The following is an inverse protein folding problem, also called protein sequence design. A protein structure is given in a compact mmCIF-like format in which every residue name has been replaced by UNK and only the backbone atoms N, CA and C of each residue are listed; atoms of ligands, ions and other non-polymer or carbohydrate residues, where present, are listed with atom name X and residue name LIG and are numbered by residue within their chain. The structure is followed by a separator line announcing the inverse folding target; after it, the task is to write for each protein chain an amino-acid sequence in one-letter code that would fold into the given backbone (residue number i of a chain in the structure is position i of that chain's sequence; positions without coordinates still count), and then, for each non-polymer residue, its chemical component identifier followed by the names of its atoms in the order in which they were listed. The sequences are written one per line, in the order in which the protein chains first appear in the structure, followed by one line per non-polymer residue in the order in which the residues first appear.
data_IF_895362277594
#
_entry.id   IF_895362277594
#
_cell.length_a   1.000
_cell.length_b   1.000
_cell.length_c   1.000
_cell.angle_alpha   90.00
_cell.angle_beta   90.00
_cell.angle_gamma   90.00
#
_symmetry.space_group_name_H-M   'P 1'
#
loop_
_entity.id
_entity.type
_entity.pdbx_description
1 polymer ?
#
# COMPACT_ATOMS: atom_id res chain seq x y z
N UNK A 1 -28.26 -4.33 -11.69
CA UNK A 1 -26.62 -3.71 -11.18
C UNK A 1 -26.26 -4.05 -10.06
N UNK A 2 -26.86 -4.55 -8.58
CA UNK A 2 -26.20 -4.68 -8.03
C UNK A 2 -25.40 -5.90 -8.03
N UNK A 3 -26.21 -6.77 -8.63
CA UNK A 3 -25.31 -7.99 -9.56
C UNK A 3 -24.21 -8.42 -9.89
N UNK A 4 -24.05 -6.95 -10.59
CA UNK A 4 -22.48 -6.75 -11.72
C UNK A 4 -21.86 -6.09 -10.34
N UNK A 5 -22.12 -4.78 -9.81
CA UNK A 5 -21.21 -4.16 -9.18
C UNK A 5 -20.66 -5.51 -7.77
N UNK A 6 -21.62 -6.23 -7.89
CA UNK A 6 -20.82 -7.31 -6.55
C UNK A 6 -19.93 -8.42 -6.84
N UNK A 7 -20.01 -8.59 -8.86
CA UNK A 7 -19.33 -9.15 -9.18
C UNK A 7 -18.07 -8.32 -9.61
N UNK A 8 -17.83 -7.16 -9.84
CA UNK A 8 -16.77 -6.20 -10.29
C UNK A 8 -15.95 -6.08 -9.14
N UNK A 9 -16.62 -5.98 -8.15
CA UNK A 9 -15.93 -5.86 -6.27
C UNK A 9 -14.98 -7.48 -6.24
N UNK A 10 -15.71 -8.15 -6.47
CA UNK A 10 -14.94 -9.32 -6.15
C UNK A 10 -13.84 -9.88 -7.18
N UNK A 11 -13.55 -9.45 -8.37
CA UNK A 11 -12.73 -9.15 -9.10
C UNK A 11 -12.14 -8.55 -8.69
N UNK A 12 -12.18 -7.31 -8.74
CA UNK A 12 -10.94 -6.18 -7.91
C UNK A 12 -10.39 -7.07 -6.91
N UNK A 13 -11.09 -7.29 -5.94
CA UNK A 13 -10.69 -7.68 -4.49
C UNK A 13 -9.77 -9.15 -4.32
N UNK A 14 -10.15 -10.16 -5.65
CA UNK A 14 -9.32 -10.93 -5.84
C UNK A 14 -8.44 -10.98 -6.52
N UNK A 15 -8.14 -10.09 -7.72
CA UNK A 15 -7.25 -9.66 -8.54
C UNK A 15 -5.68 -8.93 -7.53
N UNK A 16 -6.45 -7.76 -6.97
CA UNK A 16 -5.92 -6.85 -5.67
C UNK A 16 -4.83 -7.60 -4.47
N UNK A 17 -5.54 -8.97 -4.45
CA UNK A 17 -5.00 -9.88 -3.75
C UNK A 17 -4.06 -11.29 -3.92
N UNK A 18 -4.12 -11.46 -5.58
CA UNK A 18 -3.68 -12.58 -5.84
C UNK A 18 -2.01 -12.60 -6.41
N UNK A 19 -1.74 -11.40 -5.92
CA UNK A 19 0.25 -11.27 -5.88
C UNK A 19 0.29 -10.18 -6.67
N UNK A 20 1.74 -10.60 -7.41
CA UNK A 20 2.50 -9.28 -7.99
C UNK A 20 1.96 -9.65 -9.52
N UNK A 21 2.15 -10.95 -9.54
CA UNK A 21 2.20 -11.74 -11.17
C UNK A 21 0.52 -12.50 -11.31
N UNK A 22 -0.17 -12.20 -12.22
CA UNK A 22 -1.50 -12.35 -12.44
C UNK A 22 -1.72 -13.42 -13.83
N UNK A 23 -1.63 -14.31 -14.08
CA UNK A 23 -1.88 -15.12 -15.49
C UNK A 23 -0.74 -15.05 -16.13
N UNK A 24 0.84 -14.64 -15.66
CA UNK A 24 1.97 -14.69 -16.04
C UNK A 24 2.17 -13.08 -16.90
N UNK A 25 0.95 -12.44 -15.97
CA UNK A 25 1.31 -10.89 -16.48
C UNK A 25 1.20 -9.95 -14.97
N UNK A 26 1.74 -8.92 -15.11
CA UNK A 26 1.58 -7.73 -14.19
C UNK A 26 0.26 -7.60 -13.36
N UNK A 27 0.32 -7.40 -12.15
CA UNK A 27 -1.53 -7.27 -11.73
C UNK A 27 -1.54 -5.66 -12.17
N UNK A 28 -2.65 -5.89 -13.24
CA UNK A 28 -3.11 -4.71 -13.35
C UNK A 28 -3.93 -3.66 -12.81
N UNK A 29 -4.29 -3.99 -11.48
CA UNK A 29 -4.89 -3.47 -10.38
C UNK A 29 -3.97 -2.49 -9.66
N UNK A 30 -3.02 -3.90 -9.26
CA UNK A 30 -1.63 -3.00 -8.69
C UNK A 30 -0.79 -1.95 -9.21
N UNK A 31 -0.75 -2.23 -10.03
CA UNK A 31 0.16 -1.44 -11.47
C UNK A 31 -0.89 -0.01 -11.49
N UNK A 32 -2.30 -0.17 -11.50
CA UNK A 32 -3.09 1.45 -11.70
C UNK A 32 -3.21 2.15 -9.99
N UNK A 33 -2.93 1.20 -8.88
CA UNK A 33 -3.11 1.70 -7.78
C UNK A 33 -1.71 2.30 -7.53
N UNK A 34 -0.36 2.15 -8.06
CA UNK A 34 0.73 2.36 -8.29
C UNK A 34 0.84 3.92 -8.63
N UNK A 35 0.26 3.91 -10.26
CA UNK A 35 0.38 5.50 -10.69
C UNK A 35 -0.77 6.27 -10.46
N UNK A 36 -1.67 5.69 -9.28
CA UNK A 36 -2.62 6.31 -8.49
C UNK A 36 -1.86 7.19 -7.58
N UNK A 37 -0.85 6.57 -6.96
CA UNK A 37 -0.30 6.73 -5.71
C UNK A 37 0.69 7.63 -6.15
N UNK A 38 1.89 7.54 -7.23
CA UNK A 38 2.57 8.42 -8.06
C UNK A 38 1.85 9.42 -8.41
N UNK A 39 1.15 9.74 -8.76
CA UNK A 39 -0.20 11.14 -9.13
C UNK A 39 -0.17 11.44 -7.53
N UNK A 40 -0.63 11.14 -7.10
CA UNK A 40 -1.20 11.71 -5.98
C UNK A 40 0.11 12.29 -5.05
N UNK A 41 0.88 11.47 -5.04
CA UNK A 41 2.41 12.47 -4.84
C UNK A 41 2.89 13.09 -4.91
N UNK A 42 3.21 12.98 -6.62
CA UNK A 42 4.09 14.13 -7.17
C UNK A 42 2.95 15.24 -7.60
N UNK A 43 1.62 15.39 -7.47
CA UNK A 43 1.18 16.51 -8.48
C UNK A 43 0.06 16.97 -6.59
N UNK A 44 -0.06 16.09 -6.26
CA UNK A 44 -1.59 16.93 -4.90
C UNK A 44 -0.29 17.21 -3.84
N UNK A 45 0.97 16.35 -3.48
CA UNK A 45 1.71 16.64 -2.19
C UNK A 45 2.86 17.66 -2.57
N UNK A 46 2.91 17.27 -3.76
CA UNK A 46 4.35 17.80 -4.45
C UNK A 46 5.62 17.16 -4.42
N UNK A 47 5.72 16.32 -3.87
CA UNK A 47 6.68 15.02 -3.23
C UNK A 47 7.29 14.85 -4.15
N UNK A 48 9.05 15.01 -4.50
CA UNK A 48 9.69 14.95 -5.35
C UNK A 48 9.83 13.74 -5.55
N UNK A 49 10.18 13.58 -7.10
CA UNK A 49 10.60 11.62 -6.90
C UNK A 49 11.68 11.08 -6.11
N UNK A 50 12.89 11.50 -5.94
CA UNK A 50 13.48 10.96 -5.24
C UNK A 50 13.24 10.83 -3.20
N UNK A 51 12.16 11.39 -2.93
CA UNK A 51 11.67 11.63 -1.65
C UNK A 51 10.20 10.51 -1.70
N UNK A 52 9.76 9.89 -2.59
CA UNK A 52 8.34 9.04 -3.09
C UNK A 52 8.42 7.79 -2.13
N UNK A 53 7.18 7.36 -2.25
CA UNK A 53 7.68 5.70 -2.16
C UNK A 53 6.97 5.22 -3.30
N UNK A 54 6.27 6.09 -3.89
CA UNK A 54 5.40 5.71 -5.66
C UNK A 54 6.60 6.39 -6.23
N UNK A 55 7.32 5.69 -7.27
CA UNK A 55 8.29 5.89 -8.39
C UNK A 55 7.49 5.81 -9.90
N UNK A 56 8.05 6.75 -10.68
CA UNK A 56 7.83 7.18 -12.26
C UNK A 56 8.49 5.36 -13.24
N UNK A 57 9.04 4.69 -12.31
CA UNK A 57 9.87 3.75 -12.96
C UNK A 57 8.98 2.78 -13.46
N UNK A 58 9.96 1.53 -13.71
CA UNK A 58 9.12 0.60 -14.97
C UNK A 58 7.84 0.41 -14.28
N UNK A 59 7.27 -0.71 -14.82
CA UNK A 59 6.03 -1.21 -14.58
C UNK A 59 5.89 -2.22 -13.29
N UNK A 60 7.02 -3.19 -13.51
CA UNK A 60 7.48 -4.00 -12.31
C UNK A 60 7.73 -3.47 -11.09
N UNK A 61 8.46 -2.00 -11.40
CA UNK A 61 9.10 -1.38 -9.67
C UNK A 61 7.45 -0.79 -9.52
N UNK A 62 6.68 -0.41 -10.22
CA UNK A 62 5.04 -0.17 -9.75
C UNK A 62 4.34 -1.11 -9.05
N UNK A 63 4.29 -1.92 -9.79
CA UNK A 63 3.49 -3.20 -9.03
C UNK A 63 4.24 -3.75 -7.72
N UNK A 64 5.13 -4.24 -7.68
CA UNK A 64 6.27 -4.26 -6.63
C UNK A 64 6.33 -3.60 -5.28
N UNK A 65 6.36 -1.72 -5.46
CA UNK A 65 5.65 -0.45 -4.45
C UNK A 65 4.50 -0.97 -4.08
N UNK A 66 2.98 -0.77 -4.72
CA UNK A 66 1.96 -1.08 -4.48
C UNK A 66 1.72 -2.66 -3.55
N UNK A 67 2.72 -3.76 -3.94
CA UNK A 67 2.71 -4.96 -2.96
C UNK A 67 3.11 -4.83 -1.97
N UNK A 68 3.90 -3.79 -1.59
CA UNK A 68 4.45 -3.38 0.05
C UNK A 68 3.42 -2.12 0.64
N UNK A 69 2.90 -1.04 -0.42
CA UNK A 69 2.53 0.42 -0.26
C UNK A 69 0.75 -0.88 0.34
N UNK A 70 0.40 -1.67 0.25
CA UNK A 70 -0.81 -1.56 -0.03
C UNK A 70 -1.61 -2.27 1.79
N UNK A 71 -0.82 -3.73 1.79
CA UNK A 71 -1.33 -4.32 3.02
C UNK A 71 -1.04 -3.42 4.29
N UNK A 72 0.26 -2.39 4.26
CA UNK A 72 0.24 -2.00 5.28
C UNK A 72 -0.94 -0.10 5.42
N UNK A 73 -1.39 0.30 4.31
CA UNK A 73 -2.17 0.94 4.49
C UNK A 73 -3.46 0.34 5.29
N UNK A 74 -4.00 -1.26 4.64
CA UNK A 74 -4.72 -1.74 5.57
C UNK A 74 -4.66 -1.86 6.56
N UNK A 75 -3.47 -2.63 7.06
CA UNK A 75 -3.22 -2.69 8.80
C UNK A 75 -2.62 -1.14 9.44
N UNK A 76 -2.47 -0.15 8.82
CA UNK A 76 -2.57 1.42 9.78
C UNK A 76 -4.59 1.57 9.78
N UNK A 77 -5.12 0.98 8.69
CA UNK A 77 -6.48 1.31 8.88
C UNK A 77 -7.08 0.48 9.99
N UNK A 78 -6.80 -0.79 9.84
CA UNK A 78 -7.09 -1.59 10.95
C UNK A 78 -6.73 -1.44 12.21
N UNK A 79 -5.67 -0.68 12.55
CA UNK A 79 -4.72 -0.13 13.34
C UNK A 79 -5.89 1.01 14.22
N UNK A 80 -5.88 1.79 13.52
CA UNK A 80 -6.92 2.87 13.85
C UNK A 80 -8.13 2.46 14.07
N UNK A 81 -9.37 1.79 13.44
CA UNK A 81 -10.37 1.50 13.70
C UNK A 81 -10.15 0.36 15.31
N UNK A 82 -9.14 -0.17 15.26
CA UNK A 82 -9.12 -0.90 16.45
C UNK A 82 -9.12 0.18 17.85
N UNK A 83 -8.01 1.22 17.47
CA UNK A 83 -8.07 1.95 18.59
C UNK A 83 -9.06 2.90 18.88
N UNK A 84 -9.92 3.25 18.11
CA UNK A 84 -10.85 4.10 17.75
C UNK A 84 -12.41 3.39 18.75
N UNK A 85 -12.43 1.77 17.83
CA UNK A 85 -13.20 1.07 18.51
C UNK A 85 -13.08 0.52 20.64
N UNK A 86 -11.90 0.70 20.65
CA UNK A 86 -11.55 0.49 21.99
C UNK A 86 -11.90 1.18 22.88
N UNK A 87 -11.59 3.05 22.47
CA UNK A 87 -11.92 4.18 22.72
C UNK A 87 -13.33 4.05 22.87
N UNK A 88 -14.09 3.99 22.36
CA UNK A 88 -15.67 3.88 22.21
C UNK A 88 -16.20 2.29 23.51
N UNK A 89 -15.53 1.68 23.52
CA UNK A 89 -15.73 0.09 24.55
C UNK A 89 -15.68 1.09 25.70
N UNK A 90 -14.45 1.88 25.75
CA UNK A 90 -13.83 2.29 27.33
C UNK A 90 -14.74 3.57 27.42
N UNK A 91 -15.63 3.97 27.17
CA UNK A 91 -16.33 5.36 27.23
C UNK A 91 -18.21 4.40 27.71
N UNK A 92 -18.27 3.24 26.66
CA UNK A 92 -19.76 2.60 27.27
C UNK A 92 -19.80 2.24 28.23
N UNK A 93 -18.63 1.78 29.05
CA UNK A 93 -17.71 1.18 30.01
C UNK A 93 -17.87 2.02 31.18
N UNK A 94 -17.77 3.22 31.17
CA UNK A 94 -17.64 4.50 31.95
C UNK A 94 -16.06 4.75 32.01
N UNK A 95 -14.66 3.62 31.61
CA UNK A 95 -13.76 4.06 32.13
C UNK A 95 -12.95 5.10 31.32
N UNK A 96 -11.73 5.86 32.45
CA UNK A 96 -10.80 7.03 31.84
C UNK A 96 -10.11 5.97 30.37
N UNK A 97 -10.51 7.17 29.57
CA UNK A 97 -9.35 7.30 28.59
C UNK A 97 -8.38 7.01 28.44
N UNK A 98 -7.12 6.15 28.23
CA UNK A 98 -5.61 6.27 28.63
C UNK A 98 -4.92 7.45 26.78
N UNK A 99 -4.68 8.31 27.46
CA UNK A 99 -3.63 8.83 26.60
C UNK A 99 -2.82 8.20 26.10
N UNK A 100 -1.70 7.12 26.64
CA UNK A 100 -0.54 6.38 26.22
C UNK A 100 -1.34 5.46 25.64
N UNK A 101 -2.43 4.60 25.02
CA UNK A 101 -2.98 3.72 24.10
C UNK A 101 -2.89 4.85 22.80
N UNK A 102 -2.69 6.17 22.96
CA UNK A 102 -2.99 6.87 21.77
C UNK A 102 -1.67 7.20 21.10
N UNK A 103 -0.52 7.60 22.01
CA UNK A 103 0.60 7.49 21.70
C UNK A 103 1.44 6.19 21.26
N UNK A 104 0.95 5.22 21.67
CA UNK A 104 1.31 3.67 21.62
C UNK A 104 1.14 3.41 20.21
N UNK A 105 0.04 3.41 19.67
CA UNK A 105 -0.63 3.73 18.32
C UNK A 105 0.00 4.52 17.26
N UNK A 106 0.41 6.18 17.60
CA UNK A 106 0.87 6.25 16.85
C UNK A 106 2.25 5.80 16.54
N UNK A 107 2.66 5.93 17.83
CA UNK A 107 4.72 5.42 17.74
C UNK A 107 4.32 4.15 16.64
N UNK A 108 3.52 3.16 17.06
CA UNK A 108 3.27 1.71 15.81
C UNK A 108 3.53 2.57 14.73
N UNK A 109 2.26 3.34 14.31
CA UNK A 109 2.25 3.58 13.14
C UNK A 109 3.13 4.10 12.64
N UNK A 110 3.52 5.22 13.04
CA UNK A 110 4.74 6.10 12.22
C UNK A 110 6.23 5.08 12.60
N UNK A 111 6.80 4.13 13.22
CA UNK A 111 7.77 3.08 13.28
C UNK A 111 7.46 2.40 12.09
N UNK A 112 5.55 1.63 11.63
CA UNK A 112 6.05 1.86 10.04
C UNK A 112 5.63 1.79 9.27
N UNK A 113 5.57 2.75 9.05
CA UNK A 113 5.43 4.29 7.79
C UNK A 113 7.24 4.24 7.74
N UNK A 114 7.98 4.70 8.87
CA UNK A 114 9.53 5.02 8.55
C UNK A 114 10.26 3.32 8.20
N UNK A 115 10.04 2.70 8.64
CA UNK A 115 10.51 0.83 8.06
C UNK A 115 10.12 0.87 6.21
N UNK A 116 8.48 1.19 5.94
CA UNK A 116 8.21 0.91 4.76
C UNK A 116 9.03 2.24 3.55
N UNK A 117 9.40 3.36 4.45
CA UNK A 117 10.21 4.32 3.32
C UNK A 117 11.61 3.34 3.68
N UNK A 118 12.03 3.13 4.63
CA UNK A 118 13.48 2.58 4.48
C UNK A 118 13.51 1.64 3.47
N UNK A 119 12.72 0.70 3.27
CA UNK A 119 12.87 -0.64 2.88
C UNK A 119 12.00 -0.27 1.42
N UNK A 120 11.29 0.90 0.77
CA UNK A 120 11.07 1.28 -0.57
C UNK A 120 12.10 1.74 -0.84
N UNK A 121 13.16 2.81 -0.36
CA UNK A 121 14.05 3.20 -0.59
C UNK A 121 15.27 3.19 -1.11
N UNK A 122 15.75 1.92 0.21
CA UNK A 122 16.91 1.15 0.03
C UNK A 122 16.62 -0.09 -1.00
N UNK A 123 16.15 -0.47 -1.34
CA UNK A 123 15.57 -1.57 -2.09
C UNK A 123 16.26 -1.71 -3.90
N UNK A 124 17.47 -2.69 -3.88
CA UNK A 124 18.13 -2.24 -5.41
C UNK A 124 16.95 -2.33 -6.46
N UNK A 125 15.83 -2.86 -6.40
CA UNK A 125 14.75 -2.95 -7.48
C UNK A 125 14.86 -1.36 -8.38
N UNK A 126 15.35 -0.29 -6.94
CA UNK A 126 14.75 0.92 -7.55
C UNK A 126 15.89 1.31 -8.45
N UNK A 127 17.50 0.89 -8.24
CA UNK A 127 18.60 1.18 -9.39
C UNK A 127 17.92 1.20 -10.65
N UNK A 128 18.87 2.49 -11.61
CA UNK A 128 18.60 2.22 -12.96
C UNK A 128 19.75 1.09 -13.57
N UNK A 129 19.20 0.37 -13.95
CA UNK A 129 19.99 -1.02 -14.70
C UNK A 129 18.85 -2.41 -13.95
N UNK A 130 18.23 -1.96 -12.90
CA UNK A 130 17.98 -3.55 -11.93
C UNK A 130 17.12 -4.78 -13.03
N UNK A 131 18.06 -5.90 -13.62
CA UNK A 131 17.36 -6.42 -14.04
C UNK A 131 15.81 -7.02 -13.37
N UNK A 132 14.77 -7.44 -13.88
CA UNK A 132 13.91 -8.38 -12.86
C UNK A 132 13.82 -9.39 -13.76
N UNK A 133 14.20 -11.01 -12.43
CA UNK A 133 14.52 -12.17 -12.70
C UNK A 133 13.26 -13.02 -13.38
N UNK A 134 12.34 -12.76 -12.94
CA UNK A 134 11.16 -13.15 -13.25
C UNK A 134 10.57 -12.82 -14.73
N UNK A 135 10.98 -11.97 -15.22
CA UNK A 135 10.82 -11.16 -16.54
C UNK A 135 11.82 -11.48 -17.70
N UNK A 136 11.41 -12.77 -18.83
CA UNK A 136 11.91 -13.06 -19.66
C UNK A 136 11.00 -12.01 -21.02
N UNK A 137 11.16 -11.46 -21.94
CA UNK A 137 11.02 -10.95 -22.55
C UNK A 137 10.40 -11.61 -23.54
N UNK A 138 9.47 -11.98 -23.61
CA UNK A 138 8.38 -12.43 -24.61
C UNK A 138 8.81 -11.51 -26.80
N UNK A 139 9.25 -11.99 -26.92
CA UNK A 139 9.36 -11.53 -28.67
C UNK A 139 8.12 -11.39 -29.00
N UNK A 140 7.66 -10.48 -29.09
CA UNK A 140 6.54 -10.52 -30.11
C UNK A 140 6.59 -10.61 -31.83
#
# INVERSE_FOLDING_TARGET
MLAKLLGDTKAFVKGFFAGQIVDNRLDPYRLAAARAGYKLQSQTFRIRDRYGIFSPGPPHLQVWEANHVIPLLFLIIWAISFYITMNFLLDVMGKPKRMETAALTLAIISSMLILLYIIARYDNRREPGYEWPDWKEHKD
#
